data_IF_560341197975
#
_entry.id   IF_560341197975
#
_cell.length_a   1.000
_cell.length_b   1.000
_cell.length_c   1.000
_cell.angle_alpha   90.00
_cell.angle_beta   90.00
_cell.angle_gamma   90.00
#
_symmetry.space_group_name_H-M   'P 1'
#
loop_
_entity.id
_entity.type
_entity.pdbx_description
1 polymer ?
#
# COMPACT_ATOMS: atom_id res chain seq x y z
N UNK A 1 17.30 -39.21 20.12
CA UNK A 1 18.02 -37.90 19.31
C UNK A 1 16.39 -37.72 18.58
N UNK A 2 16.06 -36.52 19.21
CA UNK A 2 15.30 -35.61 18.94
C UNK A 2 15.56 -34.15 18.50
N UNK A 3 16.83 -33.90 18.96
CA UNK A 3 17.34 -32.40 18.41
C UNK A 3 18.17 -32.80 17.01
N UNK A 4 18.10 -33.87 15.81
CA UNK A 4 18.98 -34.13 14.85
C UNK A 4 17.91 -33.58 13.67
N UNK A 5 16.96 -32.99 13.78
CA UNK A 5 15.65 -33.05 12.90
C UNK A 5 16.00 -31.32 13.02
N UNK A 6 16.17 -30.93 13.82
CA UNK A 6 16.25 -28.88 13.95
C UNK A 6 17.10 -28.42 13.23
N UNK A 7 17.10 -28.19 11.64
CA UNK A 7 17.48 -27.06 10.77
C UNK A 7 17.65 -25.57 11.31
N UNK A 8 18.74 -24.79 10.38
CA UNK A 8 18.57 -23.36 10.41
C UNK A 8 17.95 -23.19 8.92
N UNK A 9 16.87 -22.34 9.13
CA UNK A 9 16.72 -20.98 8.11
C UNK A 9 17.76 -20.73 7.23
N UNK A 10 17.83 -21.37 5.70
CA UNK A 10 19.11 -20.48 5.46
C UNK A 10 18.36 -18.59 5.39
N UNK A 11 17.54 -18.06 4.73
CA UNK A 11 17.05 -16.97 4.83
C UNK A 11 16.71 -15.95 6.05
N UNK A 12 16.15 -16.61 7.22
CA UNK A 12 16.04 -15.58 8.70
C UNK A 12 16.90 -16.53 9.59
N UNK A 13 17.64 -17.07 9.77
CA UNK A 13 18.36 -17.78 11.25
C UNK A 13 17.20 -19.11 11.83
N UNK A 14 16.26 -18.70 11.75
CA UNK A 14 15.56 -19.07 12.79
C UNK A 14 15.52 -20.88 12.47
N UNK A 15 15.08 -21.32 13.62
CA UNK A 15 15.44 -22.91 14.32
C UNK A 15 14.19 -23.65 13.57
N UNK A 16 14.21 -24.78 12.53
CA UNK A 16 13.02 -25.08 12.04
C UNK A 16 13.13 -26.59 12.05
N UNK A 17 11.99 -27.33 12.90
CA UNK A 17 11.69 -28.75 11.98
C UNK A 17 12.05 -28.82 10.62
N UNK A 18 12.55 -30.14 10.00
CA UNK A 18 13.26 -30.36 9.23
C UNK A 18 12.18 -31.34 8.11
N UNK A 19 11.42 -32.37 9.19
CA UNK A 19 10.25 -33.85 8.92
C UNK A 19 8.82 -33.23 9.20
N UNK A 20 8.23 -34.26 9.20
CA UNK A 20 6.88 -34.43 9.39
C UNK A 20 5.81 -33.51 8.42
N UNK A 21 6.51 -32.33 7.37
CA UNK A 21 5.74 -31.78 6.53
C UNK A 21 5.20 -32.43 5.39
N UNK A 22 3.84 -32.33 4.88
CA UNK A 22 3.28 -32.79 4.04
C UNK A 22 4.00 -32.14 2.36
N UNK A 23 5.12 -32.70 1.87
CA UNK A 23 5.36 -32.44 0.89
C UNK A 23 4.49 -32.20 -0.45
N UNK A 24 3.69 -32.92 -0.56
CA UNK A 24 2.39 -32.26 -1.54
C UNK A 24 1.56 -30.64 -1.50
N UNK A 25 2.03 -30.35 -0.24
CA UNK A 25 1.71 -28.78 -0.13
C UNK A 25 3.19 -27.94 -0.48
N UNK A 26 2.79 -26.95 -1.69
CA UNK A 26 3.89 -26.03 -2.23
C UNK A 26 4.36 -24.97 -1.33
N UNK A 27 4.13 -24.94 -0.01
CA UNK A 27 5.29 -24.01 0.85
C UNK A 27 5.93 -25.28 1.29
N UNK A 28 5.17 -26.41 2.17
CA UNK A 28 6.05 -27.58 2.59
C UNK A 28 7.85 -28.09 1.45
N UNK A 29 7.02 -28.48 0.27
CA UNK A 29 7.79 -28.82 -0.95
C UNK A 29 9.35 -27.55 -0.50
N UNK A 30 8.98 -26.12 -0.54
CA UNK A 30 9.79 -24.82 -0.50
C UNK A 30 10.37 -24.65 0.19
N UNK A 31 9.98 -24.88 1.33
CA UNK A 31 11.01 -25.45 3.07
C UNK A 31 12.16 -26.80 2.92
N UNK A 32 11.74 -27.99 2.61
CA UNK A 32 12.42 -28.46 2.09
C UNK A 32 13.61 -28.87 0.95
N UNK A 33 13.27 -28.21 -0.33
CA UNK A 33 14.27 -27.98 -1.36
C UNK A 33 14.98 -26.94 -0.72
N UNK A 34 14.64 -25.27 -0.53
CA UNK A 34 15.46 -24.71 -0.37
C UNK A 34 15.74 -24.38 1.09
N UNK A 35 15.39 -25.43 1.98
CA UNK A 35 16.23 -25.45 3.42
C UNK A 35 15.71 -23.96 4.04
N UNK A 36 14.49 -23.45 4.71
CA UNK A 36 14.14 -22.40 4.48
C UNK A 36 13.18 -22.77 5.55
N UNK A 37 12.59 -21.86 6.49
CA UNK A 37 11.23 -21.48 7.28
C UNK A 37 9.68 -21.30 6.94
N UNK A 38 8.62 -21.64 7.22
CA UNK A 38 7.42 -21.77 6.69
C UNK A 38 7.46 -20.22 6.40
N UNK A 39 7.57 -19.07 7.06
CA UNK A 39 7.45 -17.44 6.85
C UNK A 39 8.07 -17.00 5.52
N UNK A 40 9.94 -18.03 5.42
CA UNK A 40 10.62 -17.53 4.45
C UNK A 40 9.79 -18.22 3.01
N UNK A 41 9.07 -19.62 2.95
CA UNK A 41 9.20 -20.05 1.90
C UNK A 41 7.81 -19.34 1.79
N UNK A 42 7.32 -19.17 2.46
CA UNK A 42 5.44 -18.37 1.92
C UNK A 42 6.00 -17.10 1.22
N UNK A 43 6.55 -16.16 2.03
CA UNK A 43 7.18 -14.97 0.89
C UNK A 43 7.60 -15.40 0.30
N UNK A 44 8.37 -15.99 -0.16
CA UNK A 44 9.26 -16.40 -1.12
C UNK A 44 8.55 -16.91 -2.33
N UNK A 45 7.15 -17.45 -1.92
CA UNK A 45 6.12 -18.02 -3.45
C UNK A 45 5.23 -17.26 -3.59
N UNK A 46 5.18 -15.91 -2.57
CA UNK A 46 3.85 -15.04 -2.53
C UNK A 46 4.85 -13.73 -3.79
N UNK A 47 6.10 -13.41 -3.69
CA UNK A 47 6.63 -12.79 -4.61
C UNK A 47 6.70 -13.32 -5.92
N UNK A 48 7.00 -14.86 -5.78
CA UNK A 48 7.03 -15.26 -7.47
C UNK A 48 5.91 -15.72 -7.66
N UNK A 49 4.79 -15.49 -7.26
CA UNK A 49 3.64 -16.19 -7.40
C UNK A 49 2.56 -15.36 -6.92
N UNK A 50 2.26 -14.03 -7.10
CA UNK A 50 1.39 -12.77 -6.88
C UNK A 50 -0.28 -13.47 -6.93
N UNK A 51 -0.60 -12.95 -5.82
CA UNK A 51 -1.93 -13.69 -6.07
C UNK A 51 -2.60 -12.38 -6.83
N UNK A 52 -4.17 -12.85 -7.61
CA UNK A 52 -5.03 -11.89 -7.87
C UNK A 52 -5.19 -11.08 -7.23
N UNK A 53 -5.05 -9.57 -7.50
CA UNK A 53 -6.20 -8.55 -6.41
C UNK A 53 -4.83 -8.28 -5.16
N UNK A 54 -3.67 -8.29 -5.18
CA UNK A 54 -2.53 -8.50 -4.03
C UNK A 54 -1.89 -6.75 -4.34
N UNK A 55 -2.63 -6.18 -3.73
CA UNK A 55 -1.67 -4.72 -3.14
C UNK A 55 -1.06 -4.73 -2.33
N UNK A 56 0.36 -4.04 -2.10
CA UNK A 56 1.20 -3.79 -0.94
C UNK A 56 0.31 -2.04 -0.70
N UNK A 57 0.12 -2.18 0.55
CA UNK A 57 0.12 -0.76 0.95
C UNK A 57 0.70 -0.72 2.43
N UNK A 58 1.71 0.29 2.20
CA UNK A 58 2.70 0.49 3.29
C UNK A 58 3.07 -0.92 4.03
N UNK A 59 3.13 -1.46 4.62
CA UNK A 59 4.57 -2.39 5.34
C UNK A 59 3.32 -3.67 5.19
N UNK A 60 2.11 -3.63 4.38
CA UNK A 60 1.13 -5.18 4.30
C UNK A 60 0.79 -5.38 2.79
N UNK A 61 0.84 -6.84 2.66
CA UNK A 61 0.30 -7.70 1.54
C UNK A 61 -0.61 -7.73 2.33
N UNK A 62 -2.17 -7.08 1.21
CA UNK A 62 -3.14 -7.03 1.12
C UNK A 62 -3.78 -7.75 -0.01
N UNK A 63 -5.10 -8.40 0.30
CA UNK A 63 -6.12 -8.49 -1.20
C UNK A 63 -7.27 -7.91 -1.22
N UNK A 64 -7.16 -6.89 -2.17
CA UNK A 64 -7.92 -6.25 -2.15
C UNK A 64 -9.18 -6.19 -3.17
N UNK A 65 -10.32 -6.76 -3.27
CA UNK A 65 -11.39 -7.77 -4.57
C UNK A 65 -11.93 -6.07 -4.86
N UNK A 66 -12.00 -6.07 -5.75
CA UNK A 66 -13.44 -5.18 -6.42
C UNK A 66 -14.33 -5.32 -4.83
N UNK A 67 -15.75 -4.00 -5.45
CA UNK A 67 -16.74 -4.09 -4.84
C UNK A 67 -17.69 -4.90 -4.36
N UNK A 68 -17.92 -5.73 -3.51
CA UNK A 68 -19.01 -6.36 -3.08
C UNK A 68 -20.27 -5.98 -3.48
N UNK A 69 -21.33 -6.59 -3.76
CA UNK A 69 -22.76 -6.31 -3.17
C UNK A 69 -23.39 -6.39 -2.08
N UNK A 70 -23.57 -5.64 -1.20
CA UNK A 70 -24.05 -5.73 0.31
C UNK A 70 -25.10 -6.09 0.77
N UNK A 71 -26.39 -6.07 -0.64
CA UNK A 71 -27.43 -6.96 -0.72
C UNK A 71 -27.20 -8.55 -0.40
N UNK A 72 -25.90 -9.18 -0.57
CA UNK A 72 -26.13 -10.85 -0.36
C UNK A 72 -25.36 -10.82 0.89
N UNK A 73 -26.05 -10.73 1.75
CA UNK A 73 -25.99 -11.16 3.47
C UNK A 73 -25.33 -12.61 3.99
N UNK A 74 -24.70 -12.99 2.51
CA UNK A 74 -23.94 -14.29 2.46
C UNK A 74 -22.50 -13.93 2.21
N UNK A 75 -22.31 -12.98 1.72
CA UNK A 75 -20.63 -12.73 1.83
C UNK A 75 -20.25 -12.16 2.96
N UNK A 76 -19.10 -12.89 3.37
CA UNK A 76 -18.14 -12.65 4.81
C UNK A 76 -16.80 -11.31 3.69
N UNK A 77 -17.40 -10.99 3.66
CA UNK A 77 -16.75 -9.17 3.97
C UNK A 77 -15.19 -9.21 4.39
N UNK A 78 -13.72 -9.07 3.83
CA UNK A 78 -12.80 -8.59 4.59
C UNK A 78 -13.38 -6.80 5.25
N UNK A 79 -12.01 -6.74 6.07
CA UNK A 79 -12.23 -5.43 6.76
C UNK A 79 -13.98 -4.83 7.08
N UNK A 80 -14.78 -6.14 7.52
CA UNK A 80 -15.77 -5.77 8.04
C UNK A 80 -16.99 -4.91 7.23
N UNK A 81 -16.85 -5.23 5.91
CA UNK A 81 -17.15 -4.49 4.50
C UNK A 81 -17.36 -3.09 5.05
N UNK A 82 -16.23 -2.22 5.20
CA UNK A 82 -16.28 -1.12 5.10
C UNK A 82 -15.25 -0.48 4.10
N UNK A 83 -16.53 0.01 3.35
CA UNK A 83 -15.63 0.91 1.59
C UNK A 83 -14.34 2.21 2.37
N UNK A 84 -12.77 1.28 1.76
CA UNK A 84 -12.25 2.35 1.97
C UNK A 84 -11.33 2.48 0.30
N UNK A 85 -10.53 3.78 0.28
CA UNK A 85 -10.46 4.36 -1.25
C UNK A 85 -8.91 4.02 -1.24
N UNK A 86 -8.11 4.40 -2.60
CA UNK A 86 -7.10 3.59 -2.87
C UNK A 86 -6.79 4.25 -3.89
N UNK A 87 -4.92 4.93 -4.38
CA UNK A 87 -4.73 5.28 -5.37
C UNK A 87 -3.53 4.30 -5.67
N UNK A 88 -3.16 4.16 -7.13
CA UNK A 88 -1.94 3.31 -7.41
C UNK A 88 -1.01 4.35 -8.09
N UNK A 89 0.35 4.48 -7.84
CA UNK A 89 1.34 5.32 -8.63
C UNK A 89 1.40 5.58 -9.93
N UNK A 90 -0.14 5.45 -10.72
CA UNK A 90 0.18 6.18 -11.44
C UNK A 90 -1.29 6.90 -11.84
N UNK A 91 -1.60 7.03 -10.29
CA UNK A 91 -2.95 8.07 -10.90
C UNK A 91 -4.32 7.32 -10.33
N UNK A 92 -4.68 5.78 -10.75
CA UNK A 92 -5.46 5.38 -10.66
C UNK A 92 -6.49 5.16 -9.62
N UNK A 93 -7.60 5.19 -9.63
CA UNK A 93 -8.35 5.05 -8.23
C UNK A 93 -8.98 3.86 -8.52
N UNK A 94 -9.10 3.37 -7.36
CA UNK A 94 -10.01 2.48 -6.90
C UNK A 94 -10.88 2.30 -5.41
N UNK A 95 -11.83 1.53 -5.22
CA UNK A 95 -12.18 1.19 -4.28
C UNK A 95 -13.05 0.26 -3.96
N UNK A 96 -12.76 -0.28 -2.80
CA UNK A 96 -13.06 -1.78 -1.86
C UNK A 96 -13.95 -1.71 -0.50
N UNK A 97 -14.93 -2.94 -0.35
CA UNK A 97 -15.24 -3.05 0.87
C UNK A 97 -14.49 -4.79 1.22
N UNK A 98 -14.46 -4.94 0.58
CA UNK A 98 -13.58 -6.65 0.48
C UNK A 98 -11.94 -6.58 0.77
N UNK A 99 -11.40 -6.02 1.96
CA UNK A 99 -10.10 -6.24 2.02
C UNK A 99 -9.64 -7.26 3.18
N UNK A 100 -8.43 -8.21 2.22
CA UNK A 100 -7.94 -9.01 3.59
C UNK A 100 -6.67 -8.61 3.88
N UNK A 101 -6.15 -8.91 4.98
CA UNK A 101 -4.78 -9.13 5.22
C UNK A 101 -4.44 -10.43 4.90
N UNK A 102 -2.98 -10.36 3.98
CA UNK A 102 -2.28 -11.56 3.56
C UNK A 102 -1.24 -11.65 4.64
N UNK A 103 -0.37 -10.56 5.24
CA UNK A 103 0.38 -10.18 6.31
C UNK A 103 1.23 -9.32 6.10
N UNK A 104 2.38 -8.69 7.59
CA UNK A 104 3.03 -7.70 7.78
C UNK A 104 4.18 -7.87 7.00
N UNK A 105 5.01 -7.50 6.21
CA UNK A 105 6.15 -7.60 4.85
C UNK A 105 7.14 -7.79 6.03
N UNK A 106 7.96 -8.61 6.15
CA UNK A 106 9.13 -8.60 6.86
C UNK A 106 10.09 -8.02 6.14
N UNK A 107 11.28 -7.06 7.06
CA UNK A 107 11.95 -6.02 6.51
C UNK A 107 13.21 -6.80 5.33
N UNK A 108 13.20 -7.93 5.62
CA UNK A 108 14.04 -8.70 4.56
C UNK A 108 13.48 -8.38 3.30
N UNK A 109 12.35 -8.80 3.22
CA UNK A 109 11.34 -8.82 1.85
C UNK A 109 10.81 -7.44 1.25
N UNK A 110 11.06 -6.55 2.14
CA UNK A 110 10.20 -4.62 1.50
C UNK A 110 10.81 -4.82 0.33
N UNK A 111 12.33 -4.88 0.07
CA UNK A 111 12.57 -4.45 -1.44
C UNK A 111 12.04 -5.12 -2.52
N UNK A 112 11.47 -6.53 -2.14
CA UNK A 112 10.73 -6.75 -3.12
C UNK A 112 9.38 -6.75 -3.30
N UNK A 113 8.96 -6.15 -2.55
CA UNK A 113 7.35 -6.15 -2.52
C UNK A 113 7.01 -4.46 -2.56
N UNK A 114 7.30 -3.47 -3.49
CA UNK A 114 7.54 -2.21 -3.32
C UNK A 114 5.62 -1.85 -3.20
N UNK A 115 5.27 -0.65 -3.07
CA UNK A 115 4.17 -0.07 -2.51
C UNK A 115 3.57 0.14 -3.81
N UNK A 116 2.18 -0.90 -4.01
CA UNK A 116 1.08 -0.70 -5.54
C UNK A 116 0.35 -0.05 -5.11
N UNK A 117 0.17 0.74 -3.67
CA UNK A 117 -1.13 1.42 -3.75
C UNK A 117 -1.07 2.28 -2.48
N UNK A 118 -1.89 3.36 -1.99
CA UNK A 118 -1.85 4.43 -1.00
C UNK A 118 -3.41 4.01 -0.89
N UNK A 119 -3.87 3.80 0.80
CA UNK A 119 -4.88 4.73 0.89
C UNK A 119 -5.01 5.75 0.94
N UNK A 120 -6.45 6.40 0.32
CA UNK A 120 -6.55 7.46 0.74
C UNK A 120 -8.30 8.03 1.03
N UNK A 121 -8.12 9.20 1.78
CA UNK A 121 -9.37 9.59 2.26
C UNK A 121 -10.54 9.44 1.18
N UNK A 122 -11.99 9.70 1.36
CA UNK A 122 -12.93 9.91 1.08
C UNK A 122 -13.35 11.45 0.47
N UNK A 123 -12.94 12.06 0.72
CA UNK A 123 -12.92 13.19 0.49
C UNK A 123 -11.81 13.37 -0.40
N UNK A 124 -10.36 13.19 -0.51
CA UNK A 124 -9.45 12.84 -1.69
C UNK A 124 -9.84 12.08 -2.85
N UNK A 125 -10.49 10.58 -2.72
CA UNK A 125 -10.76 9.91 -3.73
C UNK A 125 -11.76 10.93 -4.16
N UNK A 126 -13.07 11.51 -4.09
CA UNK A 126 -14.18 12.35 -4.91
C UNK A 126 -13.62 13.06 -5.49
N UNK A 127 -12.15 13.81 -4.80
CA UNK A 127 -11.73 15.73 -5.61
C UNK A 127 -10.76 14.82 -6.65
N UNK A 128 -10.62 13.65 -6.44
CA UNK A 128 -9.15 13.26 -7.84
C UNK A 128 -10.48 12.63 -8.87
N UNK A 129 -11.33 11.54 -8.45
CA UNK A 129 -12.52 11.18 -9.56
C UNK A 129 -13.27 12.39 -10.48
N UNK A 130 -13.66 13.42 -9.50
CA UNK A 130 -13.96 14.38 -10.70
C UNK A 130 -13.37 15.41 -11.36
N UNK A 131 -11.98 15.42 -10.92
CA UNK A 131 -11.06 15.98 -11.44
C UNK A 131 -9.61 15.39 -11.57
N UNK A 132 -8.76 15.44 -13.02
CA UNK A 132 -7.43 14.83 -12.43
C UNK A 132 -6.15 15.48 -12.87
N UNK A 133 -6.49 17.49 -12.96
CA UNK A 133 -5.78 18.40 -13.34
C UNK A 133 -5.07 18.68 -12.22
N UNK A 134 -3.31 18.67 -12.63
CA UNK A 134 -2.36 19.18 -12.16
C UNK A 134 -2.64 20.63 -12.26
N UNK A 135 -1.93 21.40 -10.72
CA UNK A 135 -2.20 22.79 -10.65
C UNK A 135 -0.87 23.51 -10.94
N UNK A 136 -1.18 24.91 -11.82
CA UNK A 136 -0.23 25.59 -12.31
C UNK A 136 -0.21 26.96 -11.64
N UNK A 137 -0.77 27.03 -10.44
CA UNK A 137 -0.89 28.00 -10.05
C UNK A 137 0.13 28.89 -8.96
N UNK A 138 0.83 29.97 -10.13
CA UNK A 138 1.78 30.64 -9.26
C UNK A 138 1.30 31.06 -8.11
N UNK A 139 2.18 31.46 -7.31
CA UNK A 139 1.88 32.06 -6.30
C UNK A 139 0.71 31.69 -5.21
N UNK A 140 0.40 30.50 -5.07
CA UNK A 140 -0.45 29.88 -4.23
C UNK A 140 0.11 29.63 -2.90
N UNK A 141 -0.80 30.28 -2.19
CA UNK A 141 -0.23 29.90 -0.50
C UNK A 141 -0.67 28.43 0.05
N UNK A 142 -1.55 27.90 -0.55
CA UNK A 142 -1.69 26.71 0.14
C UNK A 142 -0.87 25.28 -0.45
N UNK A 143 0.63 25.77 -1.35
CA UNK A 143 1.19 25.08 -2.48
C UNK A 143 1.87 24.15 -0.90
N UNK A 144 2.65 23.73 -0.06
CA UNK A 144 3.12 23.06 0.08
C UNK A 144 2.72 21.76 0.86
N UNK A 145 1.44 22.29 1.17
CA UNK A 145 0.19 21.31 1.58
C UNK A 145 -1.11 20.82 0.57
N UNK A 146 -0.62 21.69 -0.64
CA UNK A 146 -1.93 20.35 -1.66
C UNK A 146 -0.86 19.20 -2.79
N UNK A 147 -1.64 18.14 -2.78
CA UNK A 147 -1.07 17.37 -3.53
C UNK A 147 -0.77 17.38 -5.06
N UNK A 148 -1.91 18.66 -5.29
CA UNK A 148 -2.08 18.67 -7.16
C UNK A 148 -0.93 19.82 -7.69
N UNK A 149 -0.06 20.39 -6.59
CA UNK A 149 1.35 21.52 -6.22
C UNK A 149 2.12 21.07 -7.22
N UNK A 150 2.40 21.22 -8.47
CA UNK A 150 3.41 20.64 -9.21
C UNK A 150 4.36 22.24 -8.49
N UNK A 151 5.70 21.89 -8.05
CA UNK A 151 7.14 22.26 -7.47
C UNK A 151 7.47 23.02 -8.55
N UNK A 152 8.02 22.14 -9.79
CA UNK A 152 8.64 22.21 -10.94
C UNK A 152 8.29 23.41 -11.79
N UNK A 153 6.90 24.37 -11.24
CA UNK A 153 6.62 25.50 -11.49
C UNK A 153 7.39 26.56 -11.06
N UNK A 154 7.87 26.48 -9.74
CA UNK A 154 9.02 27.26 -8.66
C UNK A 154 10.02 27.49 -9.48
N UNK A 155 10.62 26.65 -10.57
CA UNK A 155 12.07 26.78 -11.24
C UNK A 155 12.56 27.74 -12.13
N UNK A 156 12.04 29.12 -11.76
CA UNK A 156 12.83 30.08 -12.92
C UNK A 156 13.98 30.72 -11.97
N UNK A 157 14.77 29.96 -11.10
CA UNK A 157 15.32 30.20 -10.39
C UNK A 157 15.40 31.81 -9.24
N UNK A 158 14.69 32.09 -9.45
CA UNK A 158 13.62 33.24 -8.38
C UNK A 158 13.13 32.57 -7.16
N UNK A 159 13.06 30.90 -7.39
CA UNK A 159 12.24 30.62 -6.23
C UNK A 159 11.00 31.17 -6.17
N UNK A 160 9.85 30.63 -5.00
CA UNK A 160 9.00 30.96 -5.23
C UNK A 160 8.30 32.37 -4.99
N UNK A 161 7.37 32.45 -6.02
CA UNK A 161 6.84 33.63 -6.19
C UNK A 161 6.55 34.79 -4.98
N UNK A 162 5.79 34.00 -4.12
CA UNK A 162 5.09 34.62 -3.13
C UNK A 162 6.25 33.99 -1.70
N UNK A 163 5.80 34.56 -0.58
CA UNK A 163 5.70 34.40 0.40
C UNK A 163 4.75 33.91 1.48
N UNK A 164 4.90 32.74 1.82
CA UNK A 164 3.33 32.43 2.79
C UNK A 164 3.53 33.27 4.25
N UNK A 165 2.43 33.46 3.88
CA UNK A 165 2.19 34.54 6.10
C UNK A 165 2.59 33.81 7.25
N UNK A 166 2.77 33.87 7.89
CA UNK A 166 3.12 32.85 9.40
C UNK A 166 1.81 32.85 9.75
N UNK A 167 0.54 34.05 9.55
CA UNK A 167 -0.90 33.66 10.06
C UNK A 167 -1.81 33.03 9.20
N UNK A 168 -1.46 31.97 7.98
CA UNK A 168 -2.06 31.40 6.65
C UNK A 168 -2.28 30.53 7.94
N UNK A 169 -3.76 30.16 7.43
CA UNK A 169 -4.31 28.76 7.79
C UNK A 169 -4.21 28.01 6.23
N UNK A 170 -3.61 26.91 6.24
CA UNK A 170 -3.98 26.15 5.40
C UNK A 170 -5.54 25.70 4.59
N UNK A 171 -5.74 26.31 3.79
CA UNK A 171 -7.15 25.87 2.38
C UNK A 171 -7.98 27.61 3.25
N UNK A 172 -7.35 28.08 3.71
CA UNK A 172 -7.75 29.31 3.55
C UNK A 172 -7.72 30.53 1.98
N UNK A 173 -6.99 29.71 1.22
CA UNK A 173 -7.52 30.29 -0.31
C UNK A 173 -8.39 30.19 -1.42
N UNK A 174 -9.45 28.71 -0.55
CA UNK A 174 -10.74 28.39 -0.92
C UNK A 174 -10.56 27.84 -2.29
N UNK A 175 -8.96 27.39 -2.61
CA UNK A 175 -9.25 26.93 -3.92
C UNK A 175 -9.87 25.43 -4.33
N UNK A 176 -11.44 25.34 -5.02
CA UNK A 176 -12.10 24.08 -5.18
C UNK A 176 -10.88 23.13 -5.54
N UNK A 177 -9.87 22.98 -6.17
CA UNK A 177 -9.22 21.87 -5.99
C UNK A 177 -8.43 21.59 -5.08
N UNK A 178 -8.07 22.16 -4.13
CA UNK A 178 -7.37 21.55 -3.09
C UNK A 178 -7.34 20.45 -2.70
N UNK A 179 -6.38 19.36 -2.67
CA UNK A 179 -6.48 18.31 -1.98
C UNK A 179 -5.65 18.67 -0.83
N UNK A 180 -5.75 18.05 0.76
CA UNK A 180 -4.89 18.21 1.57
C UNK A 180 -3.48 16.95 1.29
N UNK A 181 -2.12 17.17 1.55
CA UNK A 181 -1.64 15.82 1.27
C UNK A 181 -1.62 15.03 2.44
N UNK A 182 -2.15 15.39 3.32
CA UNK A 182 -2.55 14.74 4.84
C UNK A 182 -3.44 13.69 4.02
N UNK A 183 -4.42 13.88 3.55
CA UNK A 183 -5.74 12.78 2.69
C UNK A 183 -5.16 12.08 2.12
N UNK A 184 -3.77 12.37 1.30
CA UNK A 184 -3.43 11.06 0.53
C UNK A 184 -2.17 10.29 1.10
N UNK A 185 -1.27 11.12 2.55
CA UNK A 185 -0.07 10.40 3.21
C UNK A 185 -0.78 8.99 4.08
N UNK A 186 -1.99 9.07 4.16
CA UNK A 186 -2.21 8.43 5.14
C UNK A 186 -1.83 6.88 5.71
#
# INVERSE_FOLDING_TARGET
>A
MLLDNIGTCKSCGKKIWTLGYNSQNRIAYLMQKEGVCYDCAFWEDLIAYPHQYMEVVKNQCLKIYPVADKKDKTLLLGGKGKKRYFMRPDGSLFESNDIWVIGTIPERFISQLPITAIEISLKAYQSLKRNNKKCNARACLDRYHCFRYDKQIESDDNGPYNQIPPTWKVGDEHCRFFINRQDIQN
#
